data_IF_982578974182
#
_entry.id   IF_982578974182
#
_cell.length_a   1.000
_cell.length_b   1.000
_cell.length_c   1.000
_cell.angle_alpha   90.00
_cell.angle_beta   90.00
_cell.angle_gamma   90.00
#
_symmetry.space_group_name_H-M   'P 1'
#
loop_
_entity.id
_entity.type
_entity.pdbx_description
1 polymer ?
#
# COMPACT_ATOMS: atom_id res chain seq x y z
N UNK A 1 -4.26 -4.26 -7.93
CA UNK A 1 -3.06 -4.89 -7.47
C UNK A 1 -1.56 -3.42 -7.16
N UNK A 2 -1.91 -2.93 -8.00
CA UNK A 2 -0.67 -1.52 -7.78
C UNK A 2 -0.23 -0.80 -7.03
N UNK A 3 -1.72 -0.67 -6.71
CA UNK A 3 -1.70 0.51 -5.11
C UNK A 3 -1.18 -0.76 -4.27
N UNK A 4 -1.62 -1.87 -3.55
CA UNK A 4 -1.06 -2.67 -2.64
C UNK A 4 0.24 -2.88 -2.89
N UNK A 5 0.63 -2.70 -3.91
CA UNK A 5 2.32 -2.74 -3.85
C UNK A 5 2.81 -1.67 -3.65
N UNK A 6 2.45 -0.62 -3.49
CA UNK A 6 2.71 0.79 -3.43
C UNK A 6 3.01 1.01 -2.27
N UNK A 7 1.71 0.88 -1.55
CA UNK A 7 1.66 1.06 -0.04
C UNK A 7 2.63 0.09 0.72
N UNK A 8 2.34 -1.34 0.23
CA UNK A 8 3.81 -2.10 0.80
C UNK A 8 4.63 -1.66 0.72
N UNK A 9 5.39 -1.11 -0.27
CA UNK A 9 6.47 -0.42 -0.04
C UNK A 9 6.84 1.15 -0.16
N UNK A 10 5.74 2.03 0.44
CA UNK A 10 6.11 3.20 1.35
C UNK A 10 6.70 3.27 2.92
N UNK A 11 7.66 2.43 2.69
CA UNK A 11 8.51 2.48 4.33
C UNK A 11 9.66 2.62 4.22
N UNK A 12 10.39 3.91 4.68
CA UNK A 12 11.73 4.38 4.75
C UNK A 12 12.40 4.73 3.57
N UNK A 13 11.00 5.02 2.61
CA UNK A 13 11.92 6.05 1.49
C UNK A 13 10.58 7.16 0.85
N UNK A 14 10.62 8.05 0.21
CA UNK A 14 9.61 8.82 -0.07
C UNK A 14 8.61 7.71 -0.87
N UNK A 15 7.73 8.58 -0.59
CA UNK A 15 6.15 7.60 -0.96
C UNK A 15 5.92 7.64 -2.45
N UNK A 16 6.90 8.70 -3.30
CA UNK A 16 6.60 8.88 -4.37
C UNK A 16 7.48 7.91 -5.28
N UNK A 17 9.02 7.73 -4.23
CA UNK A 17 9.51 6.02 -5.00
C UNK A 17 8.88 4.83 -5.08
N UNK A 18 8.65 5.15 -3.84
CA UNK A 18 7.48 3.60 -3.37
C UNK A 18 6.52 3.66 -4.29
N UNK A 19 5.49 4.39 -4.84
CA UNK A 19 4.84 4.17 -6.00
C UNK A 19 4.87 4.46 -6.92
N UNK A 20 6.13 4.80 -7.55
CA UNK A 20 6.78 4.03 -8.96
C UNK A 20 7.56 2.45 -8.63
N UNK A 21 7.31 2.21 -7.88
CA UNK A 21 7.69 0.78 -7.78
C UNK A 21 6.95 -0.58 -8.53
N UNK A 22 5.73 -0.37 -8.81
CA UNK A 22 4.58 -0.98 -9.11
C UNK A 22 4.70 -0.90 -11.17
N UNK A 23 5.04 0.30 -11.10
CA UNK A 23 5.54 0.55 -12.64
C UNK A 23 6.98 -0.24 -13.06
N UNK A 24 7.46 0.06 -12.04
CA UNK A 24 9.29 -1.40 -12.67
C UNK A 24 8.76 -2.46 -12.44
N UNK A 25 7.85 -2.99 -11.86
CA UNK A 25 7.69 -4.26 -12.14
C UNK A 25 6.76 -4.36 -13.12
N UNK A 26 5.80 -3.95 -13.62
CA UNK A 26 4.78 -3.93 -14.61
C UNK A 26 5.87 -3.94 -16.01
N UNK A 27 6.88 -3.14 -15.98
CA UNK A 27 7.69 -3.03 -16.77
C UNK A 27 8.63 -4.53 -17.25
N UNK A 28 9.01 -4.52 -16.01
CA UNK A 28 9.86 -5.92 -16.05
C UNK A 28 9.44 -7.24 -16.10
N UNK A 29 8.28 -7.13 -16.18
CA UNK A 29 7.24 -8.55 -15.97
C UNK A 29 6.13 -8.48 -17.20
N UNK A 30 6.38 -7.11 -18.11
CA UNK A 30 4.64 -7.42 -18.71
C UNK A 30 3.54 -7.36 -18.54
N UNK A 31 3.38 -6.38 -17.17
CA UNK A 31 2.22 -6.28 -16.61
C UNK A 31 2.38 -6.46 -15.38
N UNK A 32 1.56 -6.72 -14.45
CA UNK A 32 1.71 -7.22 -13.14
C UNK A 32 -0.03 -7.88 -12.86
N UNK A 33 0.46 -9.19 -12.95
CA UNK A 33 -0.06 -10.43 -12.34
C UNK A 33 -0.13 -10.74 -10.99
N UNK A 34 -1.15 -11.26 -10.60
CA UNK A 34 -0.88 -11.28 -8.99
C UNK A 34 -0.39 -12.83 -8.66
N UNK A 35 -1.44 -14.15 -9.91
CA UNK A 35 -0.88 -15.29 -9.65
C UNK A 35 0.86 -15.63 -10.49
N UNK A 36 0.85 -14.91 -11.18
CA UNK A 36 2.23 -15.24 -11.67
C UNK A 36 3.26 -14.51 -10.76
N UNK A 37 3.12 -13.70 -10.15
CA UNK A 37 4.18 -13.21 -8.99
C UNK A 37 4.36 -14.29 -7.57
N UNK A 38 2.82 -15.15 -7.53
CA UNK A 38 2.74 -15.76 -6.51
C UNK A 38 3.46 -16.88 -6.85
N UNK A 39 3.62 -17.64 -7.93
CA UNK A 39 4.26 -18.76 -8.66
C UNK A 39 5.20 -18.82 -8.99
N UNK A 40 6.18 -17.70 -8.89
CA UNK A 40 7.44 -17.43 -9.43
C UNK A 40 8.23 -17.79 -8.69
N UNK A 41 9.76 -18.68 -8.88
CA UNK A 41 10.80 -18.70 -8.40
C UNK A 41 10.90 -17.56 -7.20
N UNK A 42 11.39 -17.55 -6.06
CA UNK A 42 11.43 -16.42 -5.25
C UNK A 42 12.77 -15.80 -5.74
N UNK A 43 13.71 -16.75 -5.72
CA UNK A 43 15.15 -16.14 -5.95
C UNK A 43 15.23 -15.27 -7.53
N UNK A 44 14.45 -15.98 -8.07
CA UNK A 44 14.17 -15.07 -9.52
C UNK A 44 13.57 -13.83 -9.36
N UNK A 45 12.18 -13.84 -8.56
CA UNK A 45 10.97 -12.59 -8.34
C UNK A 45 12.18 -11.55 -8.07
N UNK A 46 13.00 -12.15 -6.87
CA UNK A 46 13.90 -11.02 -5.95
C UNK A 46 14.77 -10.38 -6.92
N UNK A 47 15.50 -11.42 -7.65
CA UNK A 47 16.71 -10.92 -8.65
C UNK A 47 15.94 -9.38 -9.70
N UNK A 48 14.90 -9.77 -9.91
CA UNK A 48 13.87 -8.99 -10.85
C UNK A 48 13.76 -7.72 -10.16
N UNK A 49 12.87 -7.90 -8.63
CA UNK A 49 13.31 -6.84 -7.93
C UNK A 49 14.67 -5.94 -7.56
N UNK A 50 15.46 -6.17 -7.82
CA UNK A 50 17.25 -5.97 -7.72
C UNK A 50 17.32 -5.40 -8.63
N UNK A 51 16.92 -5.27 -10.20
CA UNK A 51 17.46 -5.39 -11.43
C UNK A 51 17.39 -3.09 -11.51
N UNK A 52 18.73 -2.91 -11.12
CA UNK A 52 18.73 -1.53 -11.07
C UNK A 52 17.74 -0.86 -12.26
N UNK A 53 17.17 0.54 -12.27
CA UNK A 53 17.37 0.86 -10.59
C UNK A 53 16.57 0.07 -10.10
N UNK A 54 16.78 -0.39 -8.21
CA UNK A 54 15.92 -1.57 -7.99
C UNK A 54 14.45 -1.35 -7.44
N UNK A 55 13.60 -1.91 -7.19
CA UNK A 55 12.36 -1.65 -7.11
C UNK A 55 12.06 -1.10 -5.40
N UNK A 56 12.99 -1.25 -4.70
CA UNK A 56 13.32 -0.79 -3.17
C UNK A 56 14.49 -0.50 -2.79
N UNK A 57 14.96 0.17 -2.35
CA UNK A 57 16.34 0.26 -1.26
C UNK A 57 16.56 -1.03 -0.74
N UNK A 58 16.03 -2.21 -0.45
CA UNK A 58 15.97 -3.09 0.14
C UNK A 58 15.50 -4.44 -1.00
N UNK A 59 15.71 -4.67 -1.72
CA UNK A 59 15.23 -5.11 -2.84
C UNK A 59 15.15 -6.29 -2.27
N UNK A 60 15.95 -6.94 -1.57
CA UNK A 60 15.23 -8.11 -1.14
C UNK A 60 13.94 -8.31 -0.25
N UNK A 61 14.21 -7.97 0.66
CA UNK A 61 12.97 -7.74 1.93
C UNK A 61 11.26 -7.96 1.51
N UNK A 62 11.59 -7.08 0.33
CA UNK A 62 10.49 -6.19 -0.08
C UNK A 62 9.94 -7.16 -1.36
N UNK A 63 10.99 -7.57 -2.33
CA UNK A 63 10.39 -8.55 -3.41
C UNK A 63 10.04 -9.63 -1.99
N UNK A 64 10.36 -10.20 -1.55
CA UNK A 64 9.59 -11.27 -0.46
C UNK A 64 8.67 -10.89 0.41
N UNK A 65 8.28 -9.55 0.38
CA UNK A 65 6.98 -9.18 1.03
C UNK A 65 5.98 -8.83 0.17
N UNK A 66 6.25 -8.77 -1.25
CA UNK A 66 5.43 -8.32 -2.64
C UNK A 66 4.81 -9.85 -2.65
N UNK A 67 6.18 -10.82 -2.95
CA UNK A 67 5.70 -12.04 -3.07
C UNK A 67 4.55 -13.12 -2.07
N UNK A 68 4.95 -12.83 -0.71
CA UNK A 68 4.02 -13.21 0.10
C UNK A 68 2.61 -12.20 0.31
N UNK A 69 2.72 -11.19 -0.03
CA UNK A 69 1.59 -11.08 -0.21
C UNK A 69 0.65 -11.22 -1.50
N UNK A 70 1.21 -11.73 -2.87
CA UNK A 70 0.21 -12.17 -3.49
C UNK A 70 0.07 -13.74 -3.28
N UNK A 71 0.91 -14.00 -3.15
CA UNK A 71 0.60 -15.94 -2.57
C UNK A 71 -0.82 -16.11 -1.66
N UNK A 72 -0.43 -14.94 -0.62
CA UNK A 72 -1.78 -14.72 0.53
C UNK A 72 -3.08 -14.55 -0.68
N UNK A 73 -3.16 -13.16 -1.28
CA UNK A 73 -4.17 -12.95 -1.99
C UNK A 73 -4.66 -14.11 -2.89
N UNK A 74 -3.85 -14.68 -3.34
CA UNK A 74 -4.49 -16.03 -4.27
C UNK A 74 -4.97 -17.37 -3.53
N UNK A 75 -4.27 -17.57 -2.18
CA UNK A 75 -5.25 -18.06 -1.73
C UNK A 75 -6.12 -17.81 -0.61
N UNK A 76 -6.83 -16.56 -0.27
CA UNK A 76 -7.24 -16.09 0.18
C UNK A 76 -8.75 -15.54 -0.85
N UNK A 77 -8.50 -14.77 -1.86
CA UNK A 77 -8.91 -13.97 -2.45
C UNK A 77 -8.84 -15.08 -4.02
N UNK A 78 -8.42 -15.81 -4.25
CA UNK A 78 -8.81 -16.23 -5.65
C UNK A 78 -7.82 -15.37 -6.79
N UNK A 79 -6.60 -14.89 -6.08
CA UNK A 79 -6.16 -13.96 -6.70
C UNK A 79 -6.86 -12.69 -7.18
N UNK A 80 -8.01 -12.19 -7.04
CA UNK A 80 -8.72 -11.09 -7.05
C UNK A 80 -8.38 -10.21 -5.65
N UNK A 81 -7.65 -9.09 -5.94
CA UNK A 81 -7.34 -8.18 -5.18
C UNK A 81 -8.53 -7.04 -4.89
N UNK A 82 -9.30 -6.89 -5.57
CA UNK A 82 -10.73 -6.13 -5.54
C UNK A 82 -11.13 -6.61 -4.27
N UNK A 83 -11.41 -8.40 -4.38
CA UNK A 83 -12.57 -9.25 -3.40
C UNK A 83 -12.17 -8.62 -2.04
N UNK A 84 -10.83 -8.51 -1.40
CA UNK A 84 -10.48 -7.34 -0.25
C UNK A 84 -11.56 -6.65 0.30
N UNK A 85 -12.29 -5.89 -0.54
CA UNK A 85 -13.06 -5.16 -0.15
C UNK A 85 -14.50 -4.52 -1.02
N UNK A 86 -14.62 -5.74 -1.87
CA UNK A 86 -16.02 -6.28 -2.74
C UNK A 86 -16.56 -7.54 -2.20
N UNK A 87 -15.78 -8.32 -1.83
CA UNK A 87 -16.31 -9.48 -1.14
C UNK A 87 -17.45 -9.67 -0.41
N UNK A 88 -18.65 -10.11 -0.57
CA UNK A 88 -19.41 -10.20 0.70
C UNK A 88 -20.38 -8.86 1.15
N UNK A 89 -20.01 -7.87 0.64
CA UNK A 89 -20.55 -6.30 0.92
C UNK A 89 -19.85 -5.74 2.34
N UNK A 90 -18.50 -6.18 2.57
CA UNK A 90 -18.35 -5.45 4.24
C UNK A 90 -18.20 -4.58 4.37
N UNK A 91 -18.53 -3.86 5.40
CA UNK A 91 -18.10 -2.75 6.03
C UNK A 91 -17.03 -2.32 6.38
N UNK A 92 -16.77 -0.82 6.99
CA UNK A 92 -15.23 -0.55 6.53
C UNK A 92 -14.64 -1.13 7.88
N UNK A 93 -15.74 -1.83 8.94
CA UNK A 93 -14.37 -2.25 10.13
C UNK A 93 -13.32 -3.76 9.28
N UNK A 94 -14.73 -4.48 8.42
CA UNK A 94 -14.16 -5.81 7.76
C UNK A 94 -13.15 -5.17 6.92
N UNK A 95 -13.25 -4.46 6.32
CA UNK A 95 -12.10 -4.38 5.50
C UNK A 95 -10.96 -3.82 6.07
N UNK A 96 -10.78 -3.15 6.71
CA UNK A 96 -10.00 -2.80 7.82
C UNK A 96 -9.04 -3.82 8.02
N UNK A 97 -10.07 -4.91 8.93
CA UNK A 97 -10.00 -6.30 9.18
C UNK A 97 -9.13 -7.34 7.90
N UNK A 98 -9.33 -7.05 6.92
CA UNK A 98 -8.87 -7.71 5.77
C UNK A 98 -7.41 -7.06 4.92
N UNK A 99 -7.24 -5.68 5.55
CA UNK A 99 -6.17 -5.19 5.00
C UNK A 99 -5.04 -4.95 6.04
N UNK A 100 -5.33 -5.33 7.03
CA UNK A 100 -4.12 -6.17 8.36
C UNK A 100 -3.47 -7.12 8.01
N UNK A 101 -4.68 -7.92 7.99
CA UNK A 101 -4.26 -9.58 7.46
C UNK A 101 -3.30 -9.83 6.26
N UNK A 102 -3.30 -8.57 5.07
CA UNK A 102 -2.14 -8.96 3.90
C UNK A 102 -0.69 -8.89 4.61
N UNK A 103 -0.28 -9.45 4.23
CA UNK A 103 1.10 -9.83 4.51
C UNK A 103 2.29 -8.65 4.57
N UNK A 104 3.09 -7.84 4.85
CA UNK A 104 3.52 -6.40 4.72
C UNK A 104 2.81 -5.23 5.44
N UNK A 105 1.46 -5.29 5.76
CA UNK A 105 0.62 -4.18 6.18
C UNK A 105 0.61 -4.04 8.11
N UNK A 106 0.76 -3.16 8.41
CA UNK A 106 0.57 -2.82 9.40
C UNK A 106 -0.86 -2.12 9.71
N UNK A 107 -1.20 -1.68 10.96
CA UNK A 107 -2.69 -0.84 11.47
C UNK A 107 -2.41 0.45 10.82
N UNK A 108 -1.71 1.27 10.34
CA UNK A 108 -1.52 2.45 10.00
C UNK A 108 -1.33 2.53 8.40
N UNK A 109 -0.63 1.54 7.42
CA UNK A 109 -1.05 1.17 6.66
C UNK A 109 -2.05 0.70 5.94
N UNK A 110 -2.85 0.01 6.91
CA UNK A 110 -4.17 -0.36 6.30
C UNK A 110 -5.24 0.02 6.94
N UNK A 111 -5.05 1.72 7.34
CA UNK A 111 -6.06 2.50 7.34
C UNK A 111 -5.63 3.80 6.27
N UNK A 112 -4.30 4.21 5.94
CA UNK A 112 -4.22 4.64 5.06
C UNK A 112 -4.84 4.24 3.96
N UNK A 113 -4.54 2.97 3.62
CA UNK A 113 -5.27 2.07 1.98
C UNK A 113 -6.84 2.13 2.14
N UNK A 114 -7.25 1.80 3.55
CA UNK A 114 -9.11 2.40 3.30
C UNK A 114 -9.48 3.25 3.40
N UNK A 115 -8.50 4.59 3.58
CA UNK A 115 -8.61 5.90 3.13
C UNK A 115 -8.50 6.22 2.05
N UNK A 116 -7.32 5.98 1.12
CA UNK A 116 -7.28 5.99 -0.01
C UNK A 116 -8.42 5.33 -1.18
N UNK A 117 -9.13 4.11 -0.67
CA UNK A 117 -9.92 3.55 -1.37
C UNK A 117 -11.44 4.01 -1.41
N UNK A 118 -11.55 5.00 0.25
CA UNK A 118 -12.99 5.90 0.38
C UNK A 118 -12.58 7.31 -0.70
N UNK A 119 -11.41 7.61 -0.59
CA UNK A 119 -11.24 8.90 -0.81
C UNK A 119 -10.95 8.99 -2.39
N UNK A 120 -10.47 8.52 -3.24
CA UNK A 120 -9.81 8.61 -4.46
C UNK A 120 -10.66 7.10 -5.42
N UNK A 121 -10.74 5.88 -4.91
CA UNK A 121 -11.24 5.11 -5.66
C UNK A 121 -12.62 5.13 -5.57
N UNK A 122 -13.47 5.90 -5.00
CA UNK A 122 -15.09 5.27 -4.46
C UNK A 122 -15.63 4.40 -4.13
N UNK A 123 -14.50 4.03 -3.33
CA UNK A 123 -14.93 2.89 -2.95
C UNK A 123 -15.57 3.02 -1.06
N UNK A 124 -16.50 2.78 -0.68
CA UNK A 124 -16.98 3.69 0.61
C UNK A 124 -18.00 2.40 1.27
N UNK A 125 -17.27 1.47 1.58
CA UNK A 125 -17.83 1.26 2.66
C UNK A 125 -18.76 1.62 4.05
N UNK A 126 -19.56 1.02 4.42
CA UNK A 126 -20.48 1.63 5.49
C UNK A 126 -19.07 1.69 6.54
N UNK A 127 -19.58 2.48 7.02
CA UNK A 127 -18.35 3.35 8.26
C UNK A 127 -16.91 3.33 7.98
N UNK A 128 -16.41 2.97 6.55
CA UNK A 128 -15.10 3.36 6.36
C UNK A 128 -13.61 4.42 7.51
N UNK A 129 -14.44 5.57 7.15
CA UNK A 129 -14.12 7.15 7.44
C UNK A 129 -13.91 6.73 9.12
N UNK A 130 -14.64 6.22 10.09
CA UNK A 130 -14.56 5.93 11.42
C UNK A 130 -13.08 4.86 11.46
N UNK A 131 -13.48 3.73 10.35
CA UNK A 131 -12.58 2.79 10.68
C UNK A 131 -10.79 3.03 10.25
N UNK A 132 -10.93 4.10 8.96
CA UNK A 132 -9.92 4.64 8.72
C UNK A 132 -9.19 5.93 9.71
N UNK A 133 -10.10 6.02 10.59
CA UNK A 133 -9.47 6.81 12.11
C UNK A 133 -9.35 8.28 11.32
N UNK A 134 -8.16 9.24 12.05
CA UNK A 134 -7.51 10.43 10.98
C UNK A 134 -7.14 10.53 9.99
N UNK A 135 -6.76 9.57 9.31
CA UNK A 135 -7.16 9.80 7.71
C UNK A 135 -8.08 9.55 7.03
N UNK A 136 -9.40 8.71 7.51
CA UNK A 136 -10.50 9.33 6.99
C UNK A 136 -11.05 10.53 7.38
N UNK A 137 -10.65 11.65 7.85
CA UNK A 137 -11.20 12.49 8.02
C UNK A 137 -11.19 13.66 6.48
N UNK A 138 -12.68 14.16 6.18
CA UNK A 138 -12.82 15.31 4.90
C UNK A 138 -11.35 16.75 5.43
N UNK A 139 -11.03 16.67 4.36
CA UNK A 139 -9.92 18.05 4.42
C UNK A 139 -8.73 17.44 4.83
N UNK A 140 -8.41 16.13 5.44
CA UNK A 140 -7.13 15.67 5.89
C UNK A 140 -6.06 15.99 4.91
N UNK A 141 -4.75 16.03 5.18
CA UNK A 141 -3.57 15.97 4.37
C UNK A 141 -2.42 15.46 5.10
N UNK A 142 -3.14 14.07 5.31
CA UNK A 142 -2.19 13.27 6.46
C UNK A 142 -1.15 11.93 5.22
N UNK A 143 -1.17 11.94 3.97
CA UNK A 143 -1.18 10.46 3.67
C UNK A 143 -1.24 10.50 2.21
N UNK A 144 -0.64 9.46 1.59
CA UNK A 144 -0.86 9.11 0.21
C UNK A 144 -2.58 9.63 -0.21
N UNK A 145 -3.60 9.14 0.43
CA UNK A 145 -4.79 9.04 0.66
C UNK A 145 -5.56 10.56 -0.03
N UNK A 146 -4.35 11.78 0.28
CA UNK A 146 -5.05 12.65 0.24
C UNK A 146 -4.25 13.35 -0.62
N UNK A 147 -3.05 13.10 -1.47
CA UNK A 147 -2.66 13.61 -2.89
C UNK A 147 -3.24 13.37 -3.90
N UNK A 148 -4.02 14.67 -4.32
CA UNK A 148 -4.41 14.27 -5.63
C UNK A 148 -4.24 15.43 -6.77
N UNK A 149 -3.22 16.30 -6.35
CA UNK A 149 -2.91 16.86 -7.35
C UNK A 149 -1.02 17.55 -6.28
N UNK A 150 -0.03 18.28 -6.98
CA UNK A 150 1.31 18.71 -6.62
C UNK A 150 1.05 19.44 -5.10
N UNK A 151 -0.19 20.78 -5.00
CA UNK A 151 -0.15 20.95 -3.74
C UNK A 151 -0.35 20.07 -3.02
N UNK A 152 -1.74 19.01 -2.97
CA UNK A 152 -1.99 18.27 -1.78
C UNK A 152 -0.58 16.59 -1.18
N UNK A 153 0.20 17.17 -2.49
CA UNK A 153 2.19 16.30 -2.02
C UNK A 153 2.61 17.66 -1.18
N UNK A 154 2.93 18.15 -1.35
CA UNK A 154 4.03 19.20 -0.64
C UNK A 154 3.12 19.35 0.62
N UNK A 155 1.71 20.08 0.92
CA UNK A 155 1.08 19.09 2.09
C UNK A 155 0.91 18.63 3.15
N UNK A 156 1.03 17.20 2.17
CA UNK A 156 1.37 15.79 2.57
C UNK A 156 2.60 15.43 3.45
N UNK A 157 3.89 16.07 2.40
CA UNK A 157 4.90 15.81 2.76
C UNK A 157 5.67 17.18 4.26
N UNK A 158 4.95 17.83 4.19
CA UNK A 158 5.33 18.74 5.27
C UNK A 158 4.45 18.20 6.58
N UNK A 159 3.37 18.03 6.70
CA UNK A 159 2.53 16.94 7.76
C UNK A 159 3.30 15.66 7.72
N UNK A 160 3.69 15.14 7.18
CA UNK A 160 4.93 13.78 7.38
C UNK A 160 5.97 14.09 7.95
N UNK A 161 6.82 15.23 7.51
CA UNK A 161 7.77 16.15 7.88
C UNK A 161 7.62 16.44 9.67
N UNK A 162 6.88 17.05 9.70
CA UNK A 162 6.46 17.85 11.25
C UNK A 162 6.02 16.43 12.07
N UNK A 163 5.50 15.78 11.73
CA UNK A 163 5.34 14.60 12.60
C UNK A 163 6.47 13.27 13.54
N UNK A 164 7.54 13.71 11.90
CA UNK A 164 8.62 12.58 12.15
C UNK A 164 9.39 13.54 13.36
N UNK A 165 8.98 15.05 13.20
CA UNK A 165 10.12 15.69 14.23
C UNK A 165 9.38 15.79 15.76
N UNK A 166 8.13 15.67 15.85
CA UNK A 166 7.40 15.74 16.84
C UNK A 166 7.58 14.44 17.77
N UNK A 167 7.54 12.79 16.84
CA UNK A 167 7.65 11.85 17.05
C UNK A 167 9.18 11.55 17.61
N UNK A 168 10.16 12.31 16.91
CA UNK A 168 11.34 12.40 17.92
C UNK A 168 11.27 13.15 18.72
N UNK A 169 10.63 14.42 19.09
CA UNK A 169 10.91 15.18 20.66
C UNK A 169 10.35 14.41 21.56
N UNK A 170 9.33 13.41 21.22
CA UNK A 170 8.86 12.70 22.27
C UNK A 170 9.84 11.51 23.09
N UNK A 171 10.87 10.86 22.13
CA UNK A 171 11.85 9.67 22.41
C UNK A 171 12.75 10.49 23.33
N UNK A 172 12.95 11.60 23.72
CA UNK A 172 13.67 12.67 24.15
C UNK A 172 13.65 12.97 25.51
#
# INVERSE_FOLDING_TARGET
>A
MALLIGMLLDQQVPMETAFLGPKKLADRLSGIDVRRIADMDTDEFIAICAEPPAVHRFPKSMGERIQLMCQFIVENYDGDTAAIWTSGNPDGKEVLKRLKALPGYGDQKARIFLALLGKQIGVEPKGWRQAAGDYGLEGSRRSIADVVDEQSLLEVREFKKAAKAAAKADKK
#
